data_IF_739611295752
#
_entry.id   IF_739611295752
#
_cell.length_a   1.000
_cell.length_b   1.000
_cell.length_c   1.000
_cell.angle_alpha   90.00
_cell.angle_beta   90.00
_cell.angle_gamma   90.00
#
_symmetry.space_group_name_H-M   'P 1'
#
loop_
_entity.id
_entity.type
_entity.pdbx_description
1 polymer ?
#
# COMPACT_ATOMS: atom_id res chain seq x y z
N UNK A 1 -47.89 24.88 5.82
CA UNK A 1 -47.01 25.82 5.71
C UNK A 1 -45.32 25.36 6.26
N UNK A 2 -44.85 24.66 5.16
CA UNK A 2 -43.31 25.22 5.49
C UNK A 2 -42.54 24.48 3.86
N UNK A 3 -42.11 25.40 3.40
CA UNK A 3 -41.56 25.93 1.85
C UNK A 3 -40.46 25.75 2.56
N UNK A 4 -38.99 25.15 1.91
CA UNK A 4 -37.33 26.01 1.67
C UNK A 4 -36.96 24.99 2.29
N UNK A 5 -36.06 24.75 1.73
CA UNK A 5 -34.88 24.24 0.90
C UNK A 5 -34.39 23.30 0.37
N UNK A 6 -34.40 23.20 -1.20
CA UNK A 6 -33.89 22.78 -2.23
C UNK A 6 -33.47 23.71 -3.41
N UNK A 7 -32.82 24.89 -2.94
CA UNK A 7 -32.12 25.67 -3.51
C UNK A 7 -30.32 25.85 -3.84
N UNK A 8 -29.80 25.07 -2.90
CA UNK A 8 -28.38 24.91 -3.05
C UNK A 8 -27.25 24.29 -4.08
N UNK A 9 -27.97 23.01 -4.67
CA UNK A 9 -26.96 21.98 -5.30
C UNK A 9 -27.24 22.27 -6.93
N UNK A 10 -27.84 23.13 -7.73
CA UNK A 10 -27.69 23.57 -8.95
C UNK A 10 -26.79 24.42 -9.04
N UNK A 11 -26.74 25.37 -8.00
CA UNK A 11 -26.07 26.78 -8.40
C UNK A 11 -24.62 26.46 -7.76
N UNK A 12 -24.10 24.83 -7.07
CA UNK A 12 -23.11 24.76 -6.87
C UNK A 12 -22.25 23.51 -7.94
N UNK A 13 -23.08 23.03 -8.60
CA UNK A 13 -22.67 22.52 -9.91
C UNK A 13 -22.53 23.78 -11.10
N UNK A 14 -23.11 24.52 -11.43
CA UNK A 14 -22.86 25.34 -12.23
C UNK A 14 -22.03 26.27 -11.77
N UNK A 15 -21.52 26.68 -10.57
CA UNK A 15 -19.97 27.56 -10.62
C UNK A 15 -18.93 26.54 -10.41
N UNK A 16 -19.45 25.24 -10.33
CA UNK A 16 -18.06 24.51 -10.07
C UNK A 16 -17.68 24.18 -11.56
N UNK A 17 -18.80 24.00 -12.33
CA UNK A 17 -18.60 23.75 -13.73
C UNK A 17 -17.63 25.25 -14.77
N UNK A 18 -19.00 26.33 -14.45
CA UNK A 18 -18.07 27.26 -14.69
C UNK A 18 -16.60 27.75 -14.68
N UNK A 19 -15.81 27.51 -13.36
CA UNK A 19 -14.81 27.39 -12.89
C UNK A 19 -13.97 26.89 -13.81
N UNK A 20 -14.21 25.59 -13.95
CA UNK A 20 -13.54 24.30 -14.33
C UNK A 20 -13.29 24.40 -16.26
N UNK A 21 -14.47 24.75 -16.79
CA UNK A 21 -14.64 25.08 -18.35
C UNK A 21 -13.70 26.56 -18.28
N UNK A 22 -13.15 27.79 -17.75
CA UNK A 22 -11.93 28.64 -17.86
C UNK A 22 -11.07 27.77 -17.10
N UNK A 23 -11.23 27.21 -16.24
CA UNK A 23 -9.59 26.40 -16.11
C UNK A 23 -8.97 25.72 -17.24
N UNK A 24 -9.61 25.30 -18.21
CA UNK A 24 -9.74 23.75 -18.90
C UNK A 24 -8.78 24.94 -20.29
N UNK A 25 -9.12 26.20 -20.59
CA UNK A 25 -8.49 27.25 -21.66
C UNK A 25 -7.19 27.70 -21.51
N UNK A 26 -6.75 27.49 -20.26
CA UNK A 26 -5.86 28.07 -19.40
C UNK A 26 -4.95 26.95 -18.79
N UNK A 27 -3.96 26.12 -20.28
CA UNK A 27 -2.87 25.12 -19.77
C UNK A 27 -1.34 25.78 -18.86
N UNK A 28 -1.88 26.96 -18.93
CA UNK A 28 -0.16 27.55 -18.42
C UNK A 28 -0.51 27.58 -16.49
N UNK A 29 -1.79 27.88 -16.33
CA UNK A 29 -1.89 28.53 -14.82
C UNK A 29 -1.90 27.56 -13.73
N UNK A 30 -2.72 26.24 -13.86
CA UNK A 30 -2.19 24.99 -12.91
C UNK A 30 -1.20 24.42 -12.15
N UNK A 31 0.02 24.87 -12.56
CA UNK A 31 1.35 24.36 -12.30
C UNK A 31 1.18 24.86 -10.53
N UNK A 32 0.79 26.16 -10.51
CA UNK A 32 1.63 26.84 -9.77
C UNK A 32 0.84 27.25 -7.96
N UNK A 33 -0.30 26.43 -7.93
CA UNK A 33 -1.21 26.71 -6.95
C UNK A 33 -0.68 25.63 -6.02
N UNK A 34 -0.36 25.00 -4.71
CA UNK A 34 -0.29 24.19 -3.54
C UNK A 34 -1.87 23.35 -3.60
N UNK A 35 -2.06 22.22 -4.07
CA UNK A 35 -2.83 21.22 -4.39
C UNK A 35 -3.66 21.29 -2.86
N UNK A 36 -4.69 21.84 -2.98
CA UNK A 36 -5.49 21.27 -1.69
C UNK A 36 -6.54 19.91 -2.62
N UNK A 37 -7.01 18.96 -1.18
CA UNK A 37 -7.61 18.03 -1.08
C UNK A 37 -8.59 18.04 -2.43
N UNK A 38 -9.34 19.32 -2.49
CA UNK A 38 -10.33 19.39 -3.43
C UNK A 38 -9.64 19.40 -4.51
N UNK A 39 -9.09 19.92 -4.47
CA UNK A 39 -8.62 20.14 -6.48
C UNK A 39 -8.19 19.05 -7.29
N UNK A 40 -7.44 18.00 -6.33
CA UNK A 40 -7.08 16.41 -6.62
C UNK A 40 -8.34 16.15 -6.60
N UNK A 41 -9.74 15.85 -5.83
CA UNK A 41 -10.82 15.42 -6.25
C UNK A 41 -11.21 15.62 -7.16
N UNK A 42 -11.75 16.82 -7.66
CA UNK A 42 -12.08 17.31 -9.03
C UNK A 42 -11.38 17.21 -9.93
N UNK A 43 -9.90 17.08 -10.07
CA UNK A 43 -9.34 16.56 -11.22
C UNK A 43 -9.42 14.94 -11.55
N UNK A 44 -9.78 14.34 -10.33
CA UNK A 44 -9.56 13.00 -10.60
C UNK A 44 -11.33 13.19 -11.31
N UNK A 45 -12.01 13.40 -10.76
CA UNK A 45 -13.33 13.37 -11.23
C UNK A 45 -13.49 13.56 -12.95
N UNK A 46 -13.00 14.96 -13.41
CA UNK A 46 -12.68 15.13 -14.44
C UNK A 46 -12.30 14.51 -15.21
N UNK A 47 -10.65 13.54 -14.74
CA UNK A 47 -10.30 12.13 -15.83
C UNK A 47 -11.01 11.21 -15.86
N UNK A 48 -12.52 11.09 -14.58
CA UNK A 48 -13.44 9.91 -14.83
C UNK A 48 -14.44 10.00 -15.30
N UNK A 49 -14.33 11.35 -16.25
CA UNK A 49 -15.29 11.71 -17.47
C UNK A 49 -14.98 11.94 -18.24
N UNK A 50 -13.64 11.58 -18.72
CA UNK A 50 -13.12 11.71 -19.56
C UNK A 50 -12.89 12.82 -20.17
N UNK A 51 -13.06 14.21 -19.48
CA UNK A 51 -12.31 15.71 -19.98
C UNK A 51 -11.06 15.47 -20.05
N UNK A 52 -10.79 14.90 -18.70
CA UNK A 52 -8.68 15.15 -18.88
C UNK A 52 -8.18 13.29 -19.06
N UNK A 53 -7.47 13.75 -19.52
CA UNK A 53 -6.27 12.23 -19.83
C UNK A 53 -5.91 12.05 -18.28
N UNK A 54 -5.78 10.56 -18.47
CA UNK A 54 -5.20 9.44 -16.97
C UNK A 54 -3.82 10.41 -17.26
N UNK A 55 -3.06 10.69 -15.86
CA UNK A 55 -1.85 10.94 -15.82
C UNK A 55 -1.75 10.46 -14.35
N UNK A 56 -0.39 10.48 -14.13
CA UNK A 56 -0.13 9.94 -12.78
C UNK A 56 0.25 10.77 -12.03
N UNK A 57 -0.31 11.55 -11.68
CA UNK A 57 -0.47 12.87 -11.33
C UNK A 57 0.58 12.86 -9.88
N UNK A 58 0.49 11.74 -9.39
CA UNK A 58 1.97 11.59 -8.14
C UNK A 58 3.42 11.76 -8.76
N UNK A 59 3.36 11.31 -9.74
CA UNK A 59 4.62 11.73 -10.01
C UNK A 59 4.88 13.00 -10.95
N UNK A 60 4.23 13.30 -11.52
CA UNK A 60 4.27 14.84 -12.32
C UNK A 60 4.47 15.89 -10.99
N UNK A 61 4.11 15.77 -9.67
CA UNK A 61 3.86 16.46 -8.52
C UNK A 61 5.30 16.45 -8.19
N UNK A 62 6.26 15.49 -8.23
CA UNK A 62 7.57 15.48 -7.62
C UNK A 62 8.62 16.07 -8.23
N UNK A 63 8.93 16.46 -9.13
CA UNK A 63 9.83 17.91 -9.59
C UNK A 63 9.47 18.93 -8.72
N UNK A 64 8.30 19.52 -8.71
CA UNK A 64 8.13 20.55 -7.74
C UNK A 64 7.86 20.88 -6.75
N UNK A 65 7.77 19.56 -6.02
CA UNK A 65 8.67 19.41 -4.26
C UNK A 65 10.19 18.82 -4.42
N UNK A 66 10.74 18.78 -4.90
CA UNK A 66 12.04 18.48 -5.61
C UNK A 66 12.48 20.16 -5.03
N UNK A 67 12.72 21.16 -6.15
CA UNK A 67 12.41 22.22 -5.82
C UNK A 67 12.21 22.63 -5.03
N UNK A 68 11.27 22.51 -4.03
CA UNK A 68 10.60 23.43 -2.92
C UNK A 68 11.85 22.61 -1.59
N UNK A 69 11.98 21.44 -1.96
CA UNK A 69 12.76 20.76 -0.37
C UNK A 69 14.65 21.01 -1.12
N UNK A 70 14.77 21.37 -1.96
CA UNK A 70 16.13 22.32 -2.14
C UNK A 70 16.27 23.44 -2.14
N UNK A 71 15.26 24.50 -1.55
CA UNK A 71 15.58 26.05 -1.73
C UNK A 71 16.65 26.07 -0.77
N UNK A 72 16.68 25.72 0.67
CA UNK A 72 17.21 26.06 1.61
C UNK A 72 18.88 24.75 1.66
N UNK A 73 18.79 24.10 0.43
CA UNK A 73 20.06 23.09 0.94
C UNK A 73 21.52 23.87 -0.57
N UNK A 74 22.38 23.64 -0.17
CA UNK A 74 23.86 23.92 -0.68
C UNK A 74 23.40 23.43 -1.93
N UNK A 75 24.20 24.24 -3.27
CA UNK A 75 23.93 24.11 -4.72
C UNK A 75 24.45 22.78 -5.27
N UNK A 76 25.49 22.11 -4.60
CA UNK A 76 26.32 20.79 -4.30
C UNK A 76 24.83 19.57 -4.37
N UNK A 77 24.54 19.30 -3.08
CA UNK A 77 23.57 19.07 -2.88
C UNK A 77 22.44 18.90 -3.83
N UNK A 78 22.06 20.18 -4.40
CA UNK A 78 20.66 20.33 -5.89
C UNK A 78 21.50 19.40 -7.14
N UNK A 79 22.42 19.93 -7.47
CA UNK A 79 23.38 19.13 -8.31
C UNK A 79 23.30 17.84 -8.74
N UNK A 80 23.34 17.16 -7.28
CA UNK A 80 23.10 15.58 -6.88
C UNK A 80 21.69 14.58 -7.37
N UNK A 81 20.77 15.67 -6.35
CA UNK A 81 19.60 15.25 -5.96
C UNK A 81 18.66 15.28 -7.60
N UNK A 82 18.93 16.48 -7.99
CA UNK A 82 18.22 17.17 -9.71
C UNK A 82 18.62 15.37 -10.26
N UNK A 83 19.79 15.34 -10.89
CA UNK A 83 19.75 14.02 -11.81
C UNK A 83 19.50 12.63 -11.04
N UNK A 84 19.78 12.57 -9.73
CA UNK A 84 19.19 11.10 -8.97
C UNK A 84 17.84 11.09 -9.43
N UNK A 85 17.24 12.05 -9.12
CA UNK A 85 15.51 12.48 -9.12
C UNK A 85 15.05 11.85 -10.71
N UNK A 86 15.65 12.91 -11.23
CA UNK A 86 14.43 12.79 -12.68
C UNK A 86 15.35 11.61 -13.66
N UNK A 87 16.84 11.06 -13.53
CA UNK A 87 17.31 10.20 -14.57
C UNK A 87 17.13 9.10 -14.05
N UNK A 88 16.92 9.05 -12.27
CA UNK A 88 17.45 7.57 -12.06
C UNK A 88 15.69 6.96 -11.21
N UNK A 89 15.46 7.93 -10.54
CA UNK A 89 14.12 7.36 -9.42
C UNK A 89 12.87 7.53 -10.71
N UNK A 90 12.43 8.78 -10.78
CA UNK A 90 11.38 9.04 -11.96
C UNK A 90 11.36 8.26 -13.38
N UNK A 91 12.57 8.28 -14.02
CA UNK A 91 12.34 7.70 -14.96
C UNK A 91 11.89 6.48 -15.20
N UNK A 92 12.60 5.78 -13.89
CA UNK A 92 11.98 4.33 -14.02
C UNK A 92 10.85 3.89 -13.09
N UNK A 93 10.47 4.57 -12.04
CA UNK A 93 8.68 4.65 -11.58
C UNK A 93 8.24 4.90 -13.28
N UNK A 94 8.28 5.78 -13.59
CA UNK A 94 7.37 5.98 -14.89
C UNK A 94 7.00 5.14 -16.13
N UNK A 95 8.64 4.33 -16.07
CA UNK A 95 8.43 2.75 -16.83
C UNK A 95 7.67 2.00 -16.81
N UNK A 96 7.80 1.76 -15.33
CA UNK A 96 6.67 0.85 -14.28
C UNK A 96 5.27 0.84 -14.24
N UNK A 97 5.15 2.35 -14.23
CA UNK A 97 3.53 2.77 -14.26
C UNK A 97 2.78 2.76 -15.55
N UNK A 98 3.82 2.66 -17.11
CA UNK A 98 3.40 2.35 -18.03
C UNK A 98 3.17 0.70 -18.33
N UNK A 99 3.53 -0.33 -17.41
CA UNK A 99 4.07 -1.21 -17.85
C UNK A 99 2.93 -2.43 -16.64
N UNK A 100 3.07 -1.99 -15.56
CA UNK A 100 2.22 -2.64 -14.69
C UNK A 100 1.06 -0.89 -13.63
N UNK A 101 0.24 -2.13 -12.94
CA UNK A 101 -0.18 -1.47 -12.36
C UNK A 101 0.57 -0.62 -11.20
N UNK A 102 0.56 0.86 -10.83
CA UNK A 102 0.88 1.85 -10.33
C UNK A 102 0.72 1.91 -8.17
N UNK A 103 1.69 1.55 -7.76
CA UNK A 103 0.98 1.77 -6.41
C UNK A 103 0.70 3.24 -6.06
N UNK A 104 -0.24 3.46 -5.47
CA UNK A 104 -0.49 4.87 -4.67
C UNK A 104 0.37 5.69 -4.05
N UNK A 105 1.36 4.98 -3.60
CA UNK A 105 2.30 5.13 -2.80
C UNK A 105 3.51 5.48 -2.78
N UNK A 106 3.87 5.11 -4.74
CA UNK A 106 4.94 5.50 -5.67
C UNK A 106 5.66 6.50 -5.07
N UNK A 107 5.26 7.80 -4.80
CA UNK A 107 5.70 9.20 -4.99
C UNK A 107 5.92 9.42 -3.43
N UNK A 108 5.62 8.89 -2.16
CA UNK A 108 6.18 8.85 -1.24
C UNK A 108 7.43 7.80 -1.09
N UNK A 109 7.56 7.05 -1.61
CA UNK A 109 8.80 5.92 -1.41
C UNK A 109 9.57 6.87 -2.15
N UNK A 110 9.46 7.63 -3.71
CA UNK A 110 10.49 8.68 -4.35
C UNK A 110 10.89 9.64 -3.52
N UNK A 111 9.84 10.24 -2.64
CA UNK A 111 10.36 11.41 -2.23
C UNK A 111 11.43 10.90 -0.57
N UNK A 112 11.04 9.65 -0.02
CA UNK A 112 11.71 9.44 0.90
C UNK A 112 13.54 8.75 0.35
N UNK A 113 13.40 8.34 -0.61
CA UNK A 113 14.54 7.75 -1.44
C UNK A 113 15.32 9.40 -1.45
N UNK A 114 14.96 10.69 -1.94
CA UNK A 114 15.63 11.61 -2.19
C UNK A 114 16.11 12.33 -0.83
N UNK A 115 14.90 12.35 0.19
CA UNK A 115 15.11 12.55 1.38
C UNK A 115 16.62 12.18 2.32
N UNK A 116 16.67 10.40 2.31
CA UNK A 116 17.50 10.04 2.70
C UNK A 116 19.08 10.48 2.10
N UNK A 117 18.76 10.46 0.79
CA UNK A 117 19.81 11.15 0.10
C UNK A 117 20.71 12.19 0.01
N UNK A 118 19.65 13.03 0.85
CA UNK A 118 19.85 14.32 1.50
C UNK A 118 20.64 14.81 2.47
N UNK A 119 20.03 13.71 3.16
CA UNK A 119 20.39 13.60 4.68
C UNK A 119 21.53 12.83 4.65
N UNK A 120 21.94 11.98 4.16
CA UNK A 120 23.39 12.17 3.68
C UNK A 120 24.52 12.57 3.02
N UNK A 121 23.96 13.17 2.48
CA UNK A 121 25.01 14.48 2.02
C UNK A 121 25.28 15.56 3.19
N UNK A 122 24.55 15.92 3.51
CA UNK A 122 24.49 16.49 4.97
C UNK A 122 25.65 16.00 5.71
N UNK A 123 25.28 15.08 6.14
CA UNK A 123 26.28 13.90 7.39
C UNK A 123 28.04 14.02 6.48
N UNK A 124 27.83 13.38 4.78
CA UNK A 124 29.19 13.68 4.34
C UNK A 124 29.66 15.28 4.44
N UNK A 125 28.80 16.10 4.20
CA UNK A 125 29.81 17.52 4.80
C UNK A 125 29.71 17.74 6.20
N UNK A 126 29.22 17.37 6.73
CA UNK A 126 29.70 17.43 8.63
C UNK A 126 30.69 17.43 8.69
N UNK A 127 31.54 16.41 8.19
CA UNK A 127 32.33 15.46 7.97
C UNK A 127 33.68 15.78 7.68
N UNK A 128 33.40 17.04 6.44
CA UNK A 128 34.52 17.51 5.61
C UNK A 128 34.75 16.71 4.54
N UNK A 129 34.25 15.58 3.86
CA UNK A 129 34.01 14.18 3.05
C UNK A 129 34.08 14.71 1.92
N UNK A 130 34.87 14.32 0.54
CA UNK A 130 34.22 14.38 -0.45
C UNK A 130 33.52 13.27 -1.11
N UNK A 131 32.74 13.75 -1.91
CA UNK A 131 32.26 12.32 -2.05
C UNK A 131 32.57 11.12 -2.92
N UNK A 132 33.61 12.02 -3.94
CA UNK A 132 34.95 10.85 -4.27
C UNK A 132 35.50 9.85 -3.54
N UNK A 133 36.16 10.27 -2.01
CA UNK A 133 36.78 9.67 -1.43
C UNK A 133 36.09 9.01 -0.34
N UNK A 134 34.17 8.85 -0.51
CA UNK A 134 34.32 7.77 0.87
C UNK A 134 34.85 6.10 0.37
N UNK A 135 34.88 5.78 1.52
CA UNK A 135 35.31 4.71 1.81
C UNK A 135 33.88 3.70 2.32
N UNK A 136 34.23 2.62 2.47
CA UNK A 136 32.99 1.48 2.98
C UNK A 136 32.84 1.75 4.70
N UNK A 137 33.74 2.01 5.12
CA UNK A 137 34.12 2.49 6.54
C UNK A 137 32.92 4.00 7.24
N UNK A 138 33.29 4.99 5.68
CA UNK A 138 31.84 5.83 5.98
C UNK A 138 30.72 5.52 5.93
N UNK A 139 30.54 4.47 4.89
CA UNK A 139 29.38 3.94 5.08
C UNK A 139 28.61 2.93 6.51
N UNK A 140 29.46 2.45 7.01
CA UNK A 140 29.25 1.42 7.74
C UNK A 140 28.64 2.25 8.89
N UNK A 141 29.74 3.40 9.65
CA UNK A 141 29.25 4.18 10.77
C UNK A 141 27.92 5.62 9.98
N UNK A 142 27.72 5.26 8.79
CA UNK A 142 26.51 6.53 8.65
C UNK A 142 25.34 5.10 8.74
N UNK A 143 25.26 3.96 8.49
CA UNK A 143 24.92 2.80 8.83
C UNK A 143 24.28 2.68 10.40
N UNK A 144 24.77 2.25 11.02
CA UNK A 144 25.12 2.15 12.76
C UNK A 144 23.87 2.85 13.33
N UNK A 145 23.87 4.52 13.32
CA UNK A 145 23.01 5.10 13.65
C UNK A 145 21.51 5.07 12.68
N UNK A 146 21.88 4.57 11.80
CA UNK A 146 20.32 4.53 10.64
C UNK A 146 19.34 3.33 10.85
N UNK A 147 17.88 3.69 10.97
CA UNK A 147 17.01 2.62 11.00
C UNK A 147 16.67 2.19 9.98
N UNK A 148 16.37 0.51 9.91
CA UNK A 148 16.33 -0.14 8.68
C UNK A 148 15.80 0.02 7.94
N UNK A 149 14.60 0.89 7.44
CA UNK A 149 14.44 1.46 6.31
C UNK A 149 15.64 3.02 5.81
N UNK A 150 16.15 3.62 6.55
CA UNK A 150 17.23 4.37 5.75
C UNK A 150 18.65 4.02 5.14
N UNK A 151 18.45 2.22 6.19
CA UNK A 151 19.84 1.48 5.29
C UNK A 151 19.22 1.23 3.91
N UNK A 152 17.97 0.99 3.97
CA UNK A 152 17.37 0.31 2.14
C UNK A 152 17.23 1.22 1.72
N UNK A 153 17.26 2.51 2.00
CA UNK A 153 17.06 3.62 1.08
C UNK A 153 17.56 3.90 0.56
N UNK A 154 19.32 4.42 1.14
CA UNK A 154 20.51 4.77 0.80
C UNK A 154 20.93 4.02 -0.38
N UNK A 155 20.67 2.63 -0.53
CA UNK A 155 21.35 1.77 -1.44
C UNK A 155 21.37 2.47 -2.77
N UNK A 156 19.81 2.97 -3.14
CA UNK A 156 19.44 3.41 -4.41
C UNK A 156 20.40 4.88 -4.86
N UNK A 157 20.55 5.63 -4.24
CA UNK A 157 21.66 6.50 -3.85
C UNK A 157 23.16 6.34 -4.19
N UNK A 158 23.57 5.20 -3.50
CA UNK A 158 24.92 4.64 -3.48
C UNK A 158 24.95 3.88 -4.92
N UNK A 159 24.00 2.65 -5.28
CA UNK A 159 23.76 2.60 -7.12
C UNK A 159 24.10 3.24 -7.79
N UNK A 160 23.16 4.66 -7.42
CA UNK A 160 23.20 5.84 -8.36
C UNK A 160 24.84 6.21 -8.59
N UNK A 161 25.32 6.75 -7.21
CA UNK A 161 26.51 7.38 -7.56
C UNK A 161 27.82 6.39 -8.13
N UNK A 162 27.57 4.92 -7.48
CA UNK A 162 28.88 4.28 -8.10
C UNK A 162 28.57 4.18 -10.01
N UNK A 163 26.94 4.01 -10.38
CA UNK A 163 26.57 3.95 -11.65
C UNK A 163 27.27 5.03 -12.41
N UNK A 164 27.53 6.08 -12.09
CA UNK A 164 27.79 7.54 -12.35
C UNK A 164 29.28 7.55 -11.92
N UNK A 165 30.05 6.66 -11.66
CA UNK A 165 31.70 6.70 -11.15
C UNK A 165 32.12 8.23 -9.95
N UNK A 166 30.70 8.90 -9.34
CA UNK A 166 31.38 9.55 -8.29
C UNK A 166 31.45 8.97 -7.50
N UNK A 167 31.24 7.70 -6.96
CA UNK A 167 32.08 7.15 -5.97
C UNK A 167 32.22 5.73 -6.11
N UNK A 168 33.68 5.02 -5.74
CA UNK A 168 33.78 3.94 -5.46
C UNK A 168 32.31 2.85 -5.06
N UNK A 169 32.47 1.76 -5.65
CA UNK A 169 31.86 0.65 -5.32
C UNK A 169 31.45 0.35 -3.74
N UNK A 170 30.09 0.79 -3.14
CA UNK A 170 30.35 0.58 -1.71
C UNK A 170 29.00 0.49 -1.54
N UNK A 171 28.98 -0.82 -0.50
CA UNK A 171 28.02 -2.23 0.09
C UNK A 171 27.17 -1.63 1.50
N UNK A 172 25.82 -1.41 1.26
CA UNK A 172 24.69 -1.29 2.14
C UNK A 172 24.67 -3.07 2.65
N UNK A 173 24.89 -3.30 3.62
CA UNK A 173 24.84 -5.02 4.51
C UNK A 173 23.08 -5.09 4.07
N UNK A 174 22.20 -6.21 3.86
CA UNK A 174 20.77 -6.48 4.05
C UNK A 174 20.84 -6.81 5.75
N UNK A 175 20.46 -6.09 6.19
CA UNK A 175 19.64 -6.92 7.50
C UNK A 175 19.10 -7.65 7.03
N UNK A 176 18.96 -9.10 8.22
CA UNK A 176 17.80 -9.86 7.90
C UNK A 176 16.35 -9.82 7.94
N UNK A 177 15.84 -9.95 7.32
CA UNK A 177 14.56 -9.47 7.27
C UNK A 177 14.08 -10.54 8.78
N UNK A 178 13.06 -9.18 9.79
CA UNK A 178 13.21 -9.93 11.07
C UNK A 178 11.67 -10.33 10.72
N UNK A 179 11.33 -11.25 11.45
CA UNK A 179 10.33 -12.13 11.16
C UNK A 179 9.22 -11.83 11.89
N UNK A 180 7.91 -11.87 11.45
CA UNK A 180 6.73 -11.39 11.99
C UNK A 180 6.35 -11.36 13.44
N UNK A 181 7.15 -10.36 13.75
CA UNK A 181 6.20 -9.72 15.39
C UNK A 181 4.96 -9.36 15.38
N UNK A 182 4.32 -9.50 16.34
CA UNK A 182 3.01 -8.75 17.24
C UNK A 182 2.05 -9.53 16.00
N UNK A 183 1.74 -11.27 16.29
CA UNK A 183 1.09 -11.80 15.18
C UNK A 183 -0.47 -11.20 16.64
N UNK A 184 -1.57 -11.45 16.15
CA UNK A 184 -2.71 -11.34 16.38
C UNK A 184 -2.86 -12.97 17.26
N UNK A 185 -2.91 -13.13 18.61
CA UNK A 185 -3.64 -14.20 19.45
C UNK A 185 -4.67 -15.39 18.49
N UNK A 186 -4.83 -16.21 18.38
CA UNK A 186 -5.77 -17.12 18.42
C UNK A 186 -7.33 -16.88 19.13
N UNK A 187 -6.39 -16.67 20.42
CA UNK A 187 -8.02 -16.63 21.36
C UNK A 187 -8.72 -14.94 21.27
N UNK A 188 -8.01 -14.23 20.49
CA UNK A 188 -8.55 -12.92 19.53
C UNK A 188 -9.02 -12.76 18.48
N UNK A 189 -8.55 -13.47 17.48
CA UNK A 189 -8.77 -13.28 16.16
C UNK A 189 -9.76 -14.42 15.98
N UNK A 190 -10.88 -15.27 16.60
CA UNK A 190 -11.86 -15.96 16.19
C UNK A 190 -13.03 -15.22 16.94
N UNK A 191 -12.97 -14.39 17.78
CA UNK A 191 -13.25 -13.47 18.10
C UNK A 191 -13.61 -11.90 17.33
N UNK A 192 -12.79 -11.62 17.21
CA UNK A 192 -13.14 -10.83 16.23
C UNK A 192 -13.87 -11.26 14.46
N UNK A 193 -13.31 -12.53 14.38
CA UNK A 193 -13.88 -12.94 13.15
C UNK A 193 -15.11 -13.39 13.62
N UNK A 194 -15.94 -14.01 14.49
CA UNK A 194 -17.42 -14.03 14.76
C UNK A 194 -17.78 -12.80 14.56
N UNK A 195 -17.57 -11.71 15.47
CA UNK A 195 -17.75 -10.48 15.37
C UNK A 195 -18.12 -9.85 13.71
N UNK A 196 -17.37 -9.89 12.95
CA UNK A 196 -17.36 -9.46 11.63
C UNK A 196 -18.63 -10.50 10.75
N UNK A 197 -18.89 -11.41 10.65
CA UNK A 197 -19.58 -12.76 10.66
C UNK A 197 -20.99 -12.47 11.24
N UNK A 198 -21.24 -11.84 12.48
CA UNK A 198 -22.47 -11.95 12.94
C UNK A 198 -23.06 -9.84 13.68
N UNK A 199 -22.19 -9.54 13.17
CA UNK A 199 -22.12 -7.96 14.71
C UNK A 199 -23.22 -7.35 13.24
N UNK A 200 -24.34 -7.14 13.04
CA UNK A 200 -24.99 -6.23 12.28
C UNK A 200 -24.95 -4.84 12.39
N UNK A 201 -24.46 -4.12 13.55
CA UNK A 201 -23.76 -3.20 14.01
C UNK A 201 -22.65 -2.32 13.24
N UNK A 202 -21.71 -3.26 12.63
CA UNK A 202 -20.79 -3.36 11.89
C UNK A 202 -21.14 -3.00 10.59
N UNK A 203 -20.80 -1.63 9.96
CA UNK A 203 -20.59 -1.61 8.30
C UNK A 203 -19.88 -2.85 7.53
N UNK A 204 -20.88 -3.33 6.32
CA UNK A 204 -20.62 -4.16 5.40
C UNK A 204 -19.71 -4.47 5.15
N UNK A 205 -19.13 -3.67 4.65
CA UNK A 205 -17.68 -3.54 4.17
C UNK A 205 -16.37 -3.42 4.92
N UNK A 206 -17.00 -2.96 6.08
CA UNK A 206 -15.57 -3.58 7.18
C UNK A 206 -15.82 -5.16 7.86
N UNK A 207 -17.30 -5.20 7.66
CA UNK A 207 -17.47 -6.93 8.48
C UNK A 207 -17.12 -7.98 6.92
N UNK A 208 -16.93 -7.78 5.84
CA UNK A 208 -16.09 -8.87 4.63
C UNK A 208 -14.82 -8.11 4.66
N UNK A 209 -14.48 -6.93 4.89
CA UNK A 209 -13.19 -6.75 4.86
C UNK A 209 -12.25 -7.38 5.84
N UNK A 210 -12.62 -7.19 7.06
CA UNK A 210 -12.38 -7.66 8.27
C UNK A 210 -11.75 -9.23 8.09
N UNK A 211 -13.06 -9.98 7.84
CA UNK A 211 -13.25 -11.41 7.58
C UNK A 211 -12.47 -12.08 6.87
N UNK A 212 -12.30 -11.31 5.46
CA UNK A 212 -11.32 -11.53 4.55
C UNK A 212 -9.70 -11.83 4.99
N UNK A 213 -9.61 -10.73 5.92
CA UNK A 213 -8.17 -9.99 6.28
C UNK A 213 -7.80 -11.40 7.54
N UNK A 214 -8.99 -11.58 8.29
CA UNK A 214 -8.58 -12.14 9.45
C UNK A 214 -8.72 -14.56 9.01
N UNK A 215 -9.19 -14.66 7.79
CA UNK A 215 -9.55 -15.64 7.36
C UNK A 215 -8.08 -15.92 6.31
N UNK A 216 -7.53 -15.52 5.31
CA UNK A 216 -7.22 -15.66 4.37
C UNK A 216 -5.52 -14.49 4.39
N UNK A 217 -5.48 -13.59 4.76
CA UNK A 217 -4.28 -12.74 4.81
C UNK A 217 -3.73 -11.72 3.93
N UNK A 218 -4.83 -11.60 3.05
CA UNK A 218 -4.15 -10.68 1.47
C UNK A 218 -3.55 -9.78 2.05
N UNK A 219 -2.59 -8.87 0.96
CA UNK A 219 -2.25 -7.59 1.44
C UNK A 219 -3.33 -6.74 0.84
N UNK A 220 -3.32 -5.60 2.39
CA UNK A 220 -4.32 -4.65 1.74
C UNK A 220 -4.78 -4.09 0.32
N UNK A 221 -3.60 -3.78 -0.44
CA UNK A 221 -3.76 -3.65 -1.72
C UNK A 221 -4.72 -4.26 -2.59
N UNK A 222 -4.01 -5.95 -2.38
CA UNK A 222 -5.26 -6.95 -2.97
C UNK A 222 -6.99 -6.78 -2.75
N UNK A 223 -7.27 -6.76 -1.09
CA UNK A 223 -8.32 -6.64 -0.91
C UNK A 223 -9.27 -5.31 -1.41
N UNK A 224 -8.22 -3.99 -1.26
CA UNK A 224 -8.68 -2.82 -2.16
C UNK A 224 -9.16 -3.12 -3.78
N UNK A 225 -8.78 -3.87 -4.56
CA UNK A 225 -9.13 -4.12 -5.80
C UNK A 225 -9.81 -5.22 -6.01
N UNK A 226 -10.25 -5.95 -4.82
CA UNK A 226 -11.60 -6.70 -5.14
C UNK A 226 -12.71 -6.60 -5.93
N UNK A 227 -13.49 -6.92 -7.01
CA UNK A 227 -14.56 -6.71 -7.91
C UNK A 227 -15.41 -7.82 -7.56
N UNK A 228 -16.66 -7.86 -7.92
CA UNK A 228 -17.71 -8.76 -8.29
C UNK A 228 -17.13 -10.09 -8.49
N UNK A 229 -15.90 -9.65 -9.47
CA UNK A 229 -15.62 -11.06 -10.50
C UNK A 229 -14.81 -11.66 -9.88
N UNK A 230 -14.40 -11.18 -8.95
CA UNK A 230 -13.43 -12.16 -8.25
C UNK A 230 -14.11 -13.29 -6.99
N UNK A 231 -15.23 -13.31 -7.15
CA UNK A 231 -16.39 -14.07 -6.47
C UNK A 231 -16.80 -15.08 -7.37
N UNK A 232 -16.60 -16.32 -7.32
CA UNK A 232 -17.37 -17.22 -8.36
C UNK A 232 -18.38 -18.18 -7.49
N UNK A 233 -19.38 -18.13 -8.05
CA UNK A 233 -21.11 -19.18 -6.92
C UNK A 233 -21.16 -20.14 -8.10
N UNK A 234 -21.43 -21.30 -7.73
CA UNK A 234 -21.49 -22.49 -7.82
C UNK A 234 -22.93 -22.86 -7.23
N UNK A 235 -23.72 -24.26 -7.51
CA UNK A 235 -24.60 -24.46 -7.14
C UNK A 235 -24.58 -25.03 -5.66
N UNK A 236 -23.68 -25.13 -4.95
CA UNK A 236 -23.14 -25.47 -3.62
C UNK A 236 -22.43 -24.98 -2.65
N UNK A 237 -21.52 -23.89 -3.48
CA UNK A 237 -20.26 -23.38 -2.75
C UNK A 237 -20.35 -21.86 -3.38
N UNK A 238 -19.22 -21.01 -2.34
CA UNK A 238 -19.23 -19.94 -3.18
C UNK A 238 -17.32 -20.10 -2.80
N UNK A 239 -16.50 -19.41 -3.90
CA UNK A 239 -15.34 -19.11 -3.57
C UNK A 239 -14.59 -17.55 -3.87
N UNK A 240 -13.79 -17.16 -3.35
CA UNK A 240 -13.13 -15.86 -3.81
C UNK A 240 -11.40 -16.22 -4.32
N UNK A 241 -11.82 -15.46 -5.55
CA UNK A 241 -9.89 -15.34 -6.39
C UNK A 241 -9.15 -14.43 -5.66
N UNK A 242 -8.38 -14.85 -4.72
CA UNK A 242 -7.43 -13.59 -3.85
C UNK A 242 -5.87 -14.08 -4.70
N UNK A 243 -5.40 -15.01 -5.57
CA UNK A 243 -4.15 -15.91 -6.58
C UNK A 243 -4.79 -16.42 -7.66
N UNK A 244 -3.84 -17.41 -7.45
CA UNK A 244 -4.04 -18.17 -8.86
C UNK A 244 -5.04 -19.25 -9.18
N UNK A 245 -5.37 -19.44 -7.45
CA UNK A 245 -6.54 -20.53 -7.52
C UNK A 245 -7.83 -19.89 -6.45
N UNK A 246 -8.80 -20.22 -6.43
CA UNK A 246 -10.19 -19.87 -5.95
C UNK A 246 -10.11 -20.44 -4.61
N UNK A 247 -10.19 -19.89 -3.42
CA UNK A 247 -10.23 -20.36 -1.76
C UNK A 247 -12.03 -20.54 -1.79
N UNK A 248 -12.21 -22.03 -1.27
CA UNK A 248 -13.86 -22.16 -0.77
C UNK A 248 -14.35 -20.65 0.54
N UNK A 249 -15.44 -20.36 0.44
CA UNK A 249 -15.75 -19.43 1.10
C UNK A 249 -16.71 -19.93 2.74
N UNK A 250 -16.44 -19.39 3.66
CA UNK A 250 -18.04 -19.73 4.65
C UNK A 250 -19.00 -19.68 4.36
N UNK A 251 -19.89 -20.21 4.66
CA UNK A 251 -21.51 -19.93 3.73
C UNK A 251 -21.90 -18.49 4.56
N UNK A 252 -21.68 -17.74 5.52
CA UNK A 252 -21.85 -16.84 6.59
C UNK A 252 -20.91 -15.31 5.65
N UNK A 253 -19.29 -15.58 5.18
CA UNK A 253 -19.37 -14.75 4.64
C UNK A 253 -19.64 -14.62 2.76
N UNK A 254 -19.96 -15.26 2.34
CA UNK A 254 -19.81 -15.88 1.02
C UNK A 254 -21.34 -15.07 0.79
N UNK A 255 -22.58 -15.09 1.54
CA UNK A 255 -23.99 -14.56 2.15
C UNK A 255 -23.31 -12.25 2.02
N UNK A 256 -22.41 -12.65 2.99
CA UNK A 256 -21.87 -11.26 3.08
C UNK A 256 -21.41 -10.17 2.11
N UNK A 257 -20.73 -11.35 1.01
CA UNK A 257 -19.96 -11.13 -0.10
C UNK A 257 -21.13 -10.64 -1.11
N UNK A 258 -21.98 -11.56 -1.19
CA UNK A 258 -22.50 -11.63 -2.45
C UNK A 258 -23.39 -10.26 -2.19
N UNK A 259 -24.23 -10.25 -0.94
CA UNK A 259 -25.33 -9.02 -0.27
C UNK A 259 -23.89 -7.33 -0.67
N UNK A 260 -22.74 -7.39 -0.38
CA UNK A 260 -21.73 -6.18 -0.54
C UNK A 260 -21.72 -6.12 -2.43
N UNK A 261 -21.20 -7.11 -3.33
CA UNK A 261 -21.51 -7.40 -4.71
C UNK A 261 -23.16 -6.66 -5.31
N UNK A 262 -24.09 -7.09 -4.54
CA UNK A 262 -25.20 -6.69 -4.76
C UNK A 262 -25.90 -5.39 -5.14
N UNK A 263 -24.79 -4.22 -3.29
CA UNK A 263 -25.17 -2.98 -3.16
C UNK A 263 -25.04 -2.54 -4.35
N UNK A 264 -26.46 -1.10 -4.67
CA UNK A 264 -25.95 -0.42 -5.28
C UNK A 264 -25.06 0.77 -4.96
N UNK A 265 -23.71 0.91 -5.52
CA UNK A 265 -22.87 1.69 -5.28
C UNK A 265 -23.36 3.44 -5.93
N UNK A 266 -23.05 4.35 -4.69
CA UNK A 266 -23.52 5.67 -5.26
C UNK A 266 -22.46 5.85 -6.53
N UNK A 267 -23.46 5.79 -7.49
CA UNK A 267 -22.76 6.51 -8.61
C UNK A 267 -23.42 7.68 -8.81
N UNK A 268 -22.35 9.12 -8.72
CA UNK A 268 -22.56 10.17 -9.40
C UNK A 268 -22.93 10.15 -10.70
N UNK A 269 -24.39 10.79 -11.06
CA UNK A 269 -24.83 11.21 -11.90
C UNK A 269 -23.69 11.46 -13.50
N UNK A 270 -22.70 11.81 -13.24
CA UNK A 270 -21.24 11.85 -13.82
C UNK A 270 -20.39 10.38 -14.09
N UNK A 271 -21.00 9.80 -13.58
CA UNK A 271 -20.01 8.47 -13.60
C UNK A 271 -20.94 7.52 -14.95
N UNK A 272 -22.28 8.05 -15.67
CA UNK A 272 -22.98 7.26 -16.69
C UNK A 272 -21.66 7.08 -17.62
N UNK A 273 -20.76 8.05 -17.94
CA UNK A 273 -20.02 8.16 -19.12
C UNK A 273 -18.86 7.12 -19.31
N UNK A 274 -18.19 6.87 -18.34
CA UNK A 274 -17.10 5.43 -18.24
C UNK A 274 -17.41 4.52 -17.02
N UNK A 275 -17.98 3.38 -17.38
CA UNK A 275 -17.89 2.27 -16.60
C UNK A 275 -16.86 1.95 -16.27
N UNK A 276 -16.00 2.50 -14.93
CA UNK A 276 -14.72 1.64 -14.54
C UNK A 276 -15.16 0.40 -14.18
N UNK A 277 -14.14 -0.18 -13.65
CA UNK A 277 -14.54 -1.44 -12.60
C UNK A 277 -15.12 -1.26 -11.49
N UNK A 278 -16.03 -2.00 -11.32
CA UNK A 278 -17.10 -2.21 -10.03
C UNK A 278 -16.43 -2.83 -8.76
N UNK A 279 -15.66 -2.04 -8.26
CA UNK A 279 -15.31 -2.40 -6.95
C UNK A 279 -16.15 -2.98 -5.70
N UNK A 280 -15.45 -3.73 -4.75
CA UNK A 280 -16.32 -4.39 -3.45
C UNK A 280 -15.93 -3.11 -2.58
N UNK A 281 -15.06 -2.62 -2.54
CA UNK A 281 -14.59 -1.50 -1.43
C UNK A 281 -14.03 -0.37 -2.54
N UNK A 282 -15.38 0.42 -2.90
CA UNK A 282 -15.64 1.54 -3.48
C UNK A 282 -14.56 2.69 -2.21
N UNK A 283 -14.02 3.57 -3.33
CA UNK A 283 -13.36 4.85 -2.89
C UNK A 283 -14.25 5.93 -2.92
N UNK A 284 -13.77 7.20 -2.10
CA UNK A 284 -14.63 8.42 -2.45
C UNK A 284 -14.68 9.39 -3.81
N UNK A 285 -13.66 8.48 -4.51
CA UNK A 285 -13.14 8.69 -6.29
C UNK A 285 -14.01 8.12 -6.73
N UNK A 286 -15.10 8.47 -7.68
CA UNK A 286 -15.55 7.68 -8.15
C UNK A 286 -14.93 6.81 -9.47
N UNK A 287 -15.36 5.46 -9.31
CA UNK A 287 -14.31 4.39 -10.62
C UNK A 287 -12.98 4.57 -10.04
N UNK A 288 -12.69 4.47 -8.63
CA UNK A 288 -11.47 4.11 -7.89
C UNK A 288 -11.47 3.48 -6.69
N UNK A 289 -10.86 2.18 -6.82
CA UNK A 289 -11.18 1.70 -5.14
C UNK A 289 -10.82 2.53 -3.80
N UNK A 290 -11.20 1.94 -2.49
CA UNK A 290 -10.84 2.77 -1.04
C UNK A 290 -9.51 2.66 -1.11
N UNK A 291 -8.50 3.40 -1.04
CA UNK A 291 -7.03 3.50 -0.95
C UNK A 291 -6.26 2.47 0.79
N UNK A 292 -5.65 1.72 0.18
CA UNK A 292 -4.86 0.89 1.36
C UNK A 292 -4.59 1.35 2.93
N UNK A 293 -4.46 3.11 2.92
CA UNK A 293 -4.46 3.91 3.69
C UNK A 293 -5.98 4.08 4.30
N UNK A 294 -6.80 4.14 3.64
CA UNK A 294 -8.16 4.49 4.02
C UNK A 294 -8.81 3.13 4.26
N UNK A 295 -8.88 2.29 4.21
CA UNK A 295 -9.07 0.31 4.06
C UNK A 295 -8.55 0.13 5.51
N UNK A 296 -6.87 0.69 5.60
CA UNK A 296 -6.64 0.32 6.94
C UNK A 296 -6.67 0.75 8.09
N UNK A 297 -6.98 2.14 8.12
CA UNK A 297 -7.64 2.90 8.94
C UNK A 297 -9.39 2.75 9.50
N UNK A 298 -10.05 2.12 8.40
CA UNK A 298 -11.66 2.17 8.30
C UNK A 298 -11.58 0.43 9.10
N UNK A 299 -10.43 -0.61 9.17
CA UNK A 299 -11.19 -1.49 9.76
C UNK A 299 -10.50 -1.37 11.45
N UNK A 300 -9.39 -1.07 11.67
CA UNK A 300 -8.65 -0.30 12.37
C UNK A 300 -10.05 0.68 13.51
N UNK A 301 -10.62 1.49 13.03
CA UNK A 301 -11.60 2.21 13.82
C UNK A 301 -12.63 1.06 14.22
N UNK A 302 -12.76 -0.14 13.86
CA UNK A 302 -13.61 -0.45 14.56
C UNK A 302 -13.52 -2.13 15.19
N UNK A 303 -11.56 -1.71 15.37
CA UNK A 303 -10.55 -2.81 16.39
C UNK A 303 -10.57 -3.88 15.80
N UNK A 304 -10.07 -3.77 14.17
CA UNK A 304 -9.55 -4.93 13.60
C UNK A 304 -8.12 -4.74 13.13
N UNK A 305 -7.04 -4.74 13.93
CA UNK A 305 -5.66 -4.52 13.70
C UNK A 305 -4.93 -5.53 12.61
N UNK A 306 -5.14 -4.96 10.95
CA UNK A 306 -5.13 -5.59 10.17
C UNK A 306 -3.81 -6.10 9.90
N UNK A 307 -2.73 -5.32 10.20
CA UNK A 307 -1.31 -6.07 10.32
C UNK A 307 -1.00 -7.24 10.92
N UNK A 308 -1.74 -7.53 12.87
CA UNK A 308 -1.14 -8.53 13.30
C UNK A 308 -2.70 -9.21 13.09
N UNK A 309 -3.55 -9.41 12.08
CA UNK A 309 -4.76 -9.81 12.12
C UNK A 309 -4.15 -10.74 10.41
N UNK A 310 -4.05 -10.03 9.77
CA UNK A 310 -3.30 -10.85 8.32
C UNK A 310 -1.88 -11.43 8.45
N UNK A 311 -1.14 -11.20 9.45
CA UNK A 311 0.22 -12.03 10.06
C UNK A 311 -0.31 -13.39 10.34
N UNK A 312 -1.03 -13.53 11.76
CA UNK A 312 -1.72 -14.23 12.35
C UNK A 312 -2.52 -15.25 11.11
N UNK A 313 -3.37 -14.89 10.10
CA UNK A 313 -3.99 -15.35 9.34
C UNK A 313 -3.08 -16.24 8.38
N UNK A 314 -2.03 -15.60 7.79
CA UNK A 314 -0.72 -16.30 6.99
C UNK A 314 0.00 -16.86 7.86
N UNK A 315 0.15 -16.95 9.29
CA UNK A 315 0.96 -18.31 9.78
C UNK A 315 0.14 -19.77 10.43
N UNK A 316 -1.51 -19.10 10.43
CA UNK A 316 -2.00 -20.21 10.01
C UNK A 316 -2.23 -20.90 8.95
N UNK A 317 -2.54 -20.70 8.06
CA UNK A 317 -2.28 -20.66 6.72
C UNK A 317 -1.24 -21.48 6.00
N UNK A 318 0.25 -21.20 7.29
CA UNK A 318 1.39 -21.41 6.36
C UNK A 318 1.64 -22.85 7.38
N UNK A 319 1.13 -22.98 8.59
CA UNK A 319 1.14 -23.78 9.01
C UNK A 319 0.65 -25.35 8.50
N UNK A 320 -0.63 -25.21 7.97
CA UNK A 320 -1.32 -26.78 7.44
C UNK A 320 -1.34 -26.74 5.58
N UNK A 321 -0.71 -25.59 4.83
CA UNK A 321 -0.49 -24.77 3.64
C UNK A 321 1.44 -25.67 3.20
N UNK A 322 1.72 -26.37 2.09
CA UNK A 322 2.45 -25.96 1.07
C UNK A 322 2.84 -24.59 0.95
N UNK A 323 4.22 -24.65 0.36
CA UNK A 323 4.71 -22.99 0.32
C UNK A 323 3.86 -22.65 -1.13
N UNK A 324 4.42 -23.58 -2.06
CA UNK A 324 3.22 -23.47 -3.96
C UNK A 324 1.79 -22.89 -3.45
N UNK A 325 0.91 -23.99 -3.04
CA UNK A 325 -0.27 -23.82 -2.37
C UNK A 325 -0.60 -22.50 -1.78
N UNK A 326 0.22 -21.86 -0.69
CA UNK A 326 0.17 -20.81 0.38
C UNK A 326 0.31 -19.91 -0.95
N UNK A 327 1.31 -19.75 -1.95
CA UNK A 327 1.70 -18.54 -2.56
C UNK A 327 0.29 -18.53 -3.41
N UNK A 328 -0.14 -19.71 -4.83
CA UNK A 328 -1.04 -19.25 -5.34
C UNK A 328 -2.34 -19.26 -4.51
N UNK A 329 -2.60 -19.54 -3.11
CA UNK A 329 -4.09 -19.28 -2.84
C UNK A 329 -4.18 -17.58 -2.32
N UNK A 330 -3.22 -17.56 -1.77
CA UNK A 330 -3.24 -15.61 -1.24
C UNK A 330 -2.45 -14.34 -2.51
N UNK A 331 -1.89 -15.24 -3.85
CA UNK A 331 -1.31 -14.41 -4.49
C UNK A 331 -0.22 -13.76 -4.19
N UNK A 332 0.43 -13.90 -3.07
CA UNK A 332 1.90 -13.73 -2.86
C UNK A 332 2.91 -14.67 -3.80
N UNK A 333 3.86 -13.55 -3.60
CA UNK A 333 5.73 -14.28 -4.42
C UNK A 333 5.50 -15.49 -3.92
N UNK A 334 6.04 -16.48 -4.23
CA UNK A 334 6.88 -17.85 -4.01
C UNK A 334 7.88 -17.81 -2.65
N UNK A 335 8.91 -16.64 -2.55
CA UNK A 335 9.49 -16.41 -1.82
C UNK A 335 9.36 -16.08 -0.26
N UNK A 336 8.10 -15.52 -0.61
CA UNK A 336 7.34 -14.86 0.44
C UNK A 336 6.14 -15.76 1.22
N UNK A 337 5.78 -16.86 0.39
CA UNK A 337 5.40 -17.98 0.94
C UNK A 337 6.22 -19.04 1.70
N UNK A 338 7.44 -19.62 1.08
CA UNK A 338 8.55 -20.07 1.97
C UNK A 338 8.77 -19.47 3.43
N UNK A 339 9.03 -18.31 3.19
CA UNK A 339 9.57 -17.78 4.27
C UNK A 339 8.07 -17.83 5.62
N UNK A 340 7.06 -18.03 4.69
CA UNK A 340 6.04 -18.06 5.79
C UNK A 340 5.80 -19.61 6.22
N UNK A 341 5.84 -20.73 5.40
CA UNK A 341 5.65 -21.88 6.13
C UNK A 341 7.14 -22.25 6.85
N UNK A 342 8.47 -21.42 6.67
CA UNK A 342 9.46 -21.86 7.37
C UNK A 342 9.27 -21.50 8.62
N UNK A 343 8.60 -19.85 8.87
CA UNK A 343 8.38 -19.44 10.21
C UNK A 343 7.41 -20.33 10.91
N UNK A 344 6.03 -20.60 10.24
CA UNK A 344 5.32 -21.66 11.35
C UNK A 344 5.94 -22.77 11.48
N UNK A 345 7.01 -23.89 10.86
CA UNK A 345 7.50 -24.97 11.58
C UNK A 345 8.50 -24.70 12.46
N UNK A 346 9.16 -23.63 12.13
CA UNK A 346 9.74 -23.37 13.83
C UNK A 346 8.91 -23.12 14.91
N UNK A 347 7.92 -22.84 15.38
CA UNK A 347 7.06 -22.43 16.22
C UNK A 347 6.82 -23.42 16.78
N UNK A 348 6.77 -24.44 16.14
CA UNK A 348 6.56 -25.77 15.77
C UNK A 348 7.08 -26.64 16.55
N UNK A 349 8.92 -26.61 15.99
CA UNK A 349 9.80 -27.16 16.35
C UNK A 349 10.19 -26.84 17.82
N UNK A 350 10.10 -25.09 18.46
CA UNK A 350 10.51 -24.72 19.24
C UNK A 350 9.45 -25.84 20.63
N UNK A 351 8.07 -25.42 20.01
CA UNK A 351 6.78 -26.27 20.85
C UNK A 351 7.43 -27.54 21.56
N UNK A 352 7.92 -28.33 20.12
CA UNK A 352 8.07 -29.66 20.56
C UNK A 352 9.24 -29.86 21.46
N UNK A 353 9.84 -28.70 21.23
CA UNK A 353 11.80 -28.87 22.26
C UNK A 353 11.12 -28.49 23.90
N UNK A 354 10.34 -27.41 23.85
CA UNK A 354 9.57 -27.27 25.07
C UNK A 354 8.86 -28.17 25.63
N UNK A 355 8.50 -28.93 24.65
CA UNK A 355 7.51 -30.26 25.53
C UNK A 355 8.07 -31.40 25.80
N UNK A 356 9.32 -31.43 25.46
CA UNK A 356 10.38 -32.88 25.37
C UNK A 356 11.38 -32.18 26.93
N UNK A 357 11.54 -31.13 27.24
CA UNK A 357 12.14 -30.31 27.82
C UNK A 357 11.02 -30.57 29.74
N UNK A 358 10.24 -30.69 29.11
CA UNK A 358 9.12 -30.71 30.32
C UNK A 358 8.81 -32.31 30.51
N UNK A 359 8.77 -32.85 29.55
CA UNK A 359 8.46 -34.31 29.65
C UNK A 359 9.70 -35.42 30.16
N UNK A 360 10.67 -34.52 30.27
CA UNK A 360 12.25 -35.30 30.30
C UNK A 360 11.99 -35.11 32.11
N UNK A 361 11.72 -34.03 32.83
CA UNK A 361 11.79 -33.66 34.08
C UNK A 361 11.11 -35.04 34.99
N UNK A 362 9.94 -35.41 34.69
CA UNK A 362 8.96 -36.50 35.05
C UNK A 362 10.05 -38.16 35.43
N UNK A 363 11.20 -38.37 34.57
CA UNK A 363 11.73 -39.78 34.68
C UNK A 363 12.74 -39.70 35.56
N UNK A 364 12.86 -39.54 37.22
CA UNK A 364 13.61 -39.69 37.92
C UNK A 364 12.94 -40.75 39.25
N UNK A 365 13.77 -41.99 39.66
CA UNK A 365 12.89 -42.93 40.52
C UNK A 365 13.48 -42.87 41.84
#
# INVERSE_FOLDING_TARGET
MRQGHDQGLPVLVGKVYGHAAAAVRDRSTHQELPPSRNQRYIRQLLVHTGILEERHEDLERIPSWLEHELADKPAAHANLARPFLHWFLLRRARQRAAHRHHPASADRDLRRRVSVALDFLAWIDQRDLALADLAQEHIDDWITGATSQRRYLIRYFLKWTTSRQLTRELTVPSLPRQEPQNLLDEDDRWPLLQRCLTDDALPMDVRAGGAITLLFGPSTERLCHLTPEHLKFDDKHAHLVLGCHPVLLPPRLAELLRQLAEQPQLRPQLSRVHPGPRWLFPGMVPGKPISTHGMTQKLSRYGIPVRTARNAALAALAADLPSPILADVTGMHRHTALRWVAYARRDWAEYLAARAAVGGSDETP
#
